data_IF_514690948686
#
_entry.id   IF_514690948686
#
_cell.length_a   1.000
_cell.length_b   1.000
_cell.length_c   1.000
_cell.angle_alpha   90.00
_cell.angle_beta   90.00
_cell.angle_gamma   90.00
#
_symmetry.space_group_name_H-M   'P 1'
#
loop_
_entity.id
_entity.type
_entity.pdbx_description
1 polymer ?
#
# COMPACT_ATOMS: atom_id res chain seq x y z
N UNK A 1 7.07 2.98 6.55
CA UNK A 1 5.56 3.03 6.99
C UNK A 1 4.89 4.03 6.01
N UNK A 2 4.00 3.59 5.00
CA UNK A 2 2.73 3.98 4.48
C UNK A 2 1.60 4.76 5.30
N UNK A 3 1.41 6.06 5.22
CA UNK A 3 -0.08 6.47 6.16
C UNK A 3 -1.08 5.95 6.24
N UNK A 4 -1.39 5.22 5.23
CA UNK A 4 -3.10 4.73 5.02
C UNK A 4 -2.35 2.93 5.65
N UNK A 5 -1.64 2.41 5.48
CA UNK A 5 -1.70 1.22 6.59
C UNK A 5 -1.19 1.32 7.66
N UNK A 6 -0.99 2.58 8.36
CA UNK A 6 -0.79 3.34 9.70
C UNK A 6 -2.15 3.43 10.37
N UNK A 7 -3.18 4.05 9.42
CA UNK A 7 -4.42 4.75 9.33
C UNK A 7 -5.47 3.47 9.63
N UNK A 8 -5.38 2.55 8.75
CA UNK A 8 -5.99 1.21 9.02
C UNK A 8 -5.49 0.12 10.14
N UNK A 9 -4.46 0.29 10.58
CA UNK A 9 -4.24 -0.90 11.94
C UNK A 9 -4.68 0.44 12.73
N UNK A 10 -4.61 1.95 12.75
CA UNK A 10 -5.47 2.67 13.64
C UNK A 10 -6.61 2.58 13.81
N UNK A 11 -7.63 2.22 12.81
CA UNK A 11 -9.06 2.14 13.01
C UNK A 11 -9.31 0.58 13.79
N UNK A 12 -8.08 -0.21 13.89
CA UNK A 12 -8.29 -1.82 13.76
C UNK A 12 -8.09 -2.10 15.69
N UNK A 13 -9.09 -2.86 16.00
CA UNK A 13 -8.47 -3.52 17.30
C UNK A 13 -7.31 -4.05 17.67
N UNK A 14 -6.25 -2.81 18.22
CA UNK A 14 -4.71 -3.13 18.42
C UNK A 14 -4.62 -3.86 19.96
N UNK A 15 -3.73 -4.68 20.20
CA UNK A 15 -3.81 -5.32 21.20
C UNK A 15 -1.90 -4.25 21.44
N UNK A 16 -2.01 -3.21 22.89
CA UNK A 16 -0.81 -2.03 23.40
C UNK A 16 -0.99 -1.68 21.92
N UNK A 17 -2.05 -0.88 21.84
CA UNK A 17 -2.06 0.21 20.16
C UNK A 17 -1.11 1.44 20.15
N UNK A 18 -1.48 2.05 21.79
CA UNK A 18 -0.19 3.28 21.85
C UNK A 18 1.50 3.08 21.39
N UNK A 19 2.34 1.87 22.35
CA UNK A 19 3.20 1.14 22.03
C UNK A 19 3.22 0.89 20.44
N UNK A 20 2.09 0.23 19.79
CA UNK A 20 2.32 -0.27 17.93
C UNK A 20 2.52 0.93 17.68
N UNK A 21 1.16 1.74 17.17
CA UNK A 21 1.78 3.10 16.93
C UNK A 21 2.87 3.82 17.18
N UNK A 22 3.50 3.77 17.87
CA UNK A 22 4.33 4.56 18.62
C UNK A 22 5.65 4.27 17.69
N UNK A 23 6.15 2.95 17.79
CA UNK A 23 7.28 2.04 16.99
C UNK A 23 7.16 2.24 15.63
N UNK A 24 5.68 2.16 15.31
CA UNK A 24 5.16 2.40 13.38
C UNK A 24 5.53 4.33 13.07
N UNK A 25 6.12 5.11 13.90
CA UNK A 25 6.42 6.51 13.17
C UNK A 25 7.86 6.13 13.29
N UNK A 26 8.80 5.16 13.84
CA UNK A 26 9.71 5.18 14.26
C UNK A 26 10.63 4.91 12.67
N UNK A 27 9.20 3.88 11.84
CA UNK A 27 10.12 3.64 10.81
C UNK A 27 10.25 4.74 9.56
N UNK A 28 11.64 4.26 8.39
CA UNK A 28 11.41 5.21 7.65
C UNK A 28 9.96 4.98 6.91
N UNK A 29 9.92 7.08 6.61
CA UNK A 29 8.09 6.73 5.61
C UNK A 29 8.19 6.31 4.26
N UNK A 30 7.25 5.40 4.12
CA UNK A 30 6.88 5.13 2.12
C UNK A 30 6.33 6.71 1.53
N UNK A 31 7.00 6.65 0.31
CA UNK A 31 6.35 7.91 -0.47
C UNK A 31 5.12 7.42 -0.73
N UNK A 32 4.26 8.89 -0.44
CA UNK A 32 2.41 8.45 -1.01
C UNK A 32 2.10 9.27 -2.07
N UNK A 33 1.59 8.68 -2.79
CA UNK A 33 1.15 9.04 -4.28
C UNK A 33 0.46 9.88 -4.10
N UNK A 34 -0.12 10.98 -5.41
CA UNK A 34 -1.31 11.64 -5.19
C UNK A 34 -2.47 11.11 -5.82
N UNK A 35 -3.56 11.68 -5.37
CA UNK A 35 -4.67 11.35 -6.15
C UNK A 35 -4.82 10.86 -7.46
N UNK A 36 -4.29 12.08 -8.28
CA UNK A 36 -4.33 12.10 -9.77
C UNK A 36 -3.16 10.72 -10.61
N UNK A 37 -1.79 10.52 -9.56
CA UNK A 37 -0.65 9.40 -10.02
C UNK A 37 -1.69 8.21 -9.70
N UNK A 38 -2.35 8.14 -8.60
CA UNK A 38 -3.11 6.75 -8.69
C UNK A 38 -4.06 6.72 -9.80
N UNK A 39 -5.11 7.74 -9.48
CA UNK A 39 -6.26 7.64 -11.24
C UNK A 39 -5.53 7.52 -12.28
N UNK A 40 -4.34 7.81 -12.36
CA UNK A 40 -3.58 7.72 -13.78
C UNK A 40 -2.92 6.37 -13.75
N UNK A 41 -2.40 5.31 -12.54
CA UNK A 41 -2.03 4.45 -12.59
C UNK A 41 -3.32 3.46 -12.91
N UNK A 42 -4.53 3.57 -12.08
CA UNK A 42 -5.57 2.29 -12.16
C UNK A 42 -5.98 2.61 -13.80
N UNK A 43 -6.00 3.69 -14.68
CA UNK A 43 -6.55 3.78 -15.72
C UNK A 43 -5.38 2.89 -16.98
N UNK A 44 -3.94 3.59 -16.43
CA UNK A 44 -2.83 3.16 -17.25
C UNK A 44 -2.43 1.78 -16.73
N UNK A 45 -3.01 0.91 -16.05
CA UNK A 45 -2.46 -0.49 -15.95
C UNK A 45 -4.12 -1.03 -16.10
N UNK A 46 -5.28 -0.86 -16.22
CA UNK A 46 -6.83 -0.95 -15.78
C UNK A 46 -6.90 -1.75 -15.32
N UNK A 47 -6.74 -1.75 -13.95
CA UNK A 47 -6.36 -2.06 -12.40
C UNK A 47 -8.08 -1.73 -11.75
N UNK A 48 -8.99 -1.64 -12.92
CA UNK A 48 -10.56 -1.34 -12.70
C UNK A 48 -11.15 -3.24 -12.38
N UNK A 49 -11.79 -3.24 -11.11
CA UNK A 49 -13.06 -4.68 -11.25
C UNK A 49 -12.12 -5.61 -10.54
N UNK A 50 -10.93 -5.39 -10.13
CA UNK A 50 -9.79 -6.40 -9.49
C UNK A 50 -10.13 -6.56 -8.17
N UNK A 51 -11.41 -6.10 -7.64
CA UNK A 51 -11.86 -6.83 -6.17
C UNK A 51 -10.62 -5.60 -5.15
N UNK A 52 -10.05 -4.95 -5.60
CA UNK A 52 -9.21 -3.91 -5.05
C UNK A 52 -9.65 -2.64 -4.38
N UNK A 53 -9.34 -1.96 -3.50
CA UNK A 53 -9.75 -0.81 -2.76
C UNK A 53 -8.83 0.48 -3.02
N UNK A 54 -9.27 1.56 -2.94
CA UNK A 54 -8.24 2.33 -3.13
C UNK A 54 -7.69 2.71 -2.23
N UNK A 55 -7.40 2.22 -1.02
CA UNK A 55 -6.39 2.25 -0.73
C UNK A 55 -5.01 1.22 -1.15
N UNK A 56 -5.52 0.24 -1.75
CA UNK A 56 -4.95 -0.43 -2.23
C UNK A 56 -3.97 -0.33 -3.13
N UNK A 57 -4.72 0.86 -4.12
CA UNK A 57 -4.16 1.44 -5.25
C UNK A 57 -3.48 2.17 -4.96
N UNK A 58 -3.39 2.94 -3.66
CA UNK A 58 -2.37 4.40 -3.33
C UNK A 58 -1.27 3.55 -3.09
N UNK A 59 -1.05 2.10 -2.32
CA UNK A 59 -0.51 1.04 -1.79
C UNK A 59 0.76 0.59 -3.06
N UNK A 60 -0.07 -0.01 -4.25
CA UNK A 60 0.94 -0.01 -5.43
C UNK A 60 1.49 1.16 -6.20
N UNK A 61 0.97 2.42 -6.10
CA UNK A 61 1.22 3.52 -6.71
C UNK A 61 2.35 3.72 -5.84
N UNK A 62 2.92 3.47 -4.25
CA UNK A 62 4.28 3.98 -3.37
C UNK A 62 4.81 3.20 -4.00
N UNK A 63 4.63 1.91 -4.08
CA UNK A 63 5.69 1.23 -4.73
C UNK A 63 6.59 1.36 -5.54
N UNK A 64 5.70 1.55 -6.84
CA UNK A 64 5.91 2.56 -7.94
C UNK A 64 6.85 3.40 -8.12
N UNK A 65 6.57 4.39 -7.08
CA UNK A 65 7.17 5.94 -7.15
C UNK A 65 8.70 5.53 -5.90
N UNK A 66 8.66 4.54 -5.31
CA UNK A 66 9.73 4.18 -4.76
C UNK A 66 10.89 2.98 -5.39
N UNK A 67 12.11 3.81 -5.26
CA UNK A 67 13.04 2.83 -5.67
C UNK A 67 13.48 1.89 -5.11
N UNK A 68 13.49 0.31 -5.43
CA UNK A 68 14.02 -1.29 -4.51
C UNK A 68 12.66 -1.47 -3.95
N UNK A 69 11.63 -0.69 -3.18
CA UNK A 69 10.84 -1.14 -2.78
C UNK A 69 9.86 -2.05 -3.16
N UNK A 70 9.44 -3.42 -2.70
CA UNK A 70 8.36 -4.29 -3.23
C UNK A 70 7.27 -4.40 -2.38
N UNK A 71 5.92 -4.89 -2.82
CA UNK A 71 4.83 -4.98 -1.98
C UNK A 71 4.79 -6.42 -1.70
N UNK A 72 4.88 -6.78 -0.02
CA UNK A 72 4.74 -7.78 0.42
C UNK A 72 3.11 -7.83 1.14
N UNK A 73 2.33 -8.93 0.51
CA UNK A 73 0.79 -8.59 1.37
C UNK A 73 0.12 -9.98 1.34
N UNK A 74 -0.30 -10.55 2.55
CA UNK A 74 -0.84 -11.62 2.52
C UNK A 74 -2.59 -11.32 1.92
N UNK A 75 -2.85 -10.32 1.37
CA UNK A 75 -4.38 -10.46 0.83
C UNK A 75 -3.66 -11.05 -0.62
N UNK A 76 -4.91 -11.68 -1.46
CA UNK A 76 -4.23 -12.52 -2.93
C UNK A 76 -4.70 -11.60 -3.59
N UNK A 77 -5.12 -11.07 -3.53
CA UNK A 77 -5.79 -9.97 -4.98
C UNK A 77 -5.16 -8.70 -4.88
N UNK A 78 -4.28 -8.52 -3.76
CA UNK A 78 -3.29 -7.56 -3.72
C UNK A 78 -1.99 -7.76 -4.25
N UNK A 79 -1.96 -8.98 -3.34
CA UNK A 79 -0.56 -9.35 -4.37
C UNK A 79 -0.43 -9.86 -5.57
N UNK A 80 -1.72 -10.44 -6.28
CA UNK A 80 -2.29 -10.74 -7.23
C UNK A 80 -1.39 -9.38 -8.53
N UNK A 81 -1.84 -8.83 -8.42
CA UNK A 81 -1.57 -7.27 -9.00
C UNK A 81 -0.15 -6.77 -8.71
N UNK A 82 0.14 -7.01 -7.44
CA UNK A 82 1.15 -6.59 -7.35
C UNK A 82 2.17 -7.30 -8.18
N UNK A 83 2.42 -8.71 -8.11
CA UNK A 83 2.98 -9.45 -9.13
C UNK A 83 2.63 -9.14 -10.44
N UNK A 84 1.86 -8.68 -11.08
CA UNK A 84 1.43 -8.41 -12.40
C UNK A 84 2.20 -7.48 -12.62
N UNK A 85 2.20 -5.91 -11.81
CA UNK A 85 3.11 -5.00 -11.93
C UNK A 85 4.24 -5.14 -11.95
N UNK A 86 4.94 -6.81 -11.09
CA UNK A 86 6.35 -6.42 -10.80
C UNK A 86 6.63 -6.17 -9.74
N UNK A 87 5.92 -5.65 -8.50
CA UNK A 87 5.94 -4.64 -7.68
C UNK A 87 5.97 -5.36 -6.25
N UNK A 88 5.31 -6.76 -6.35
CA UNK A 88 5.52 -7.91 -5.74
C UNK A 88 6.60 -8.67 -4.98
N UNK A 89 6.99 -9.19 -3.79
CA UNK A 89 7.30 -9.82 -3.05
C UNK A 89 7.46 -10.97 -2.82
N UNK A 90 8.51 -12.03 -3.75
CA UNK A 90 8.10 -13.29 -3.79
C UNK A 90 8.07 -14.24 -2.10
#
# INVERSE_FOLDING_TARGET
MHPFIRGELACGNLQQRTTILALMRNLSSARVATDDEVLYMIEHHALMGQGLGYIDMHLLAAVRLSDGVRLWTRDRRLNAAAQRLGYGYH
#
